data_IF_733138243136
#
_entry.id   IF_733138243136
#
_cell.length_a   1.000
_cell.length_b   1.000
_cell.length_c   1.000
_cell.angle_alpha   90.00
_cell.angle_beta   90.00
_cell.angle_gamma   90.00
#
_symmetry.space_group_name_H-M   'P 1'
#
loop_
_entity.id
_entity.type
_entity.pdbx_description
1 polymer ?
#
# COMPACT_ATOMS: atom_id res chain seq x y z
N UNK A 1 -4.47 15.61 33.93
CA UNK A 1 -4.11 15.77 32.73
C UNK A 1 -5.20 15.24 31.23
N UNK A 2 -6.03 16.01 30.69
CA UNK A 2 -6.42 15.12 29.92
C UNK A 2 -5.87 14.42 28.76
N UNK A 3 -5.88 13.02 29.12
CA UNK A 3 -4.68 11.99 28.06
C UNK A 3 -5.58 12.50 26.32
N UNK A 4 -4.79 12.90 25.71
CA UNK A 4 -4.81 12.86 24.21
C UNK A 4 -5.72 11.79 23.67
N UNK A 5 -6.70 11.76 22.76
CA UNK A 5 -7.15 10.71 22.37
C UNK A 5 -6.46 9.64 21.24
N UNK A 6 -6.25 8.01 21.88
CA UNK A 6 -5.01 7.24 21.21
C UNK A 6 -5.01 7.80 19.12
N UNK A 7 -3.53 7.62 18.83
CA UNK A 7 -3.83 7.58 17.21
C UNK A 7 -4.16 6.79 16.66
N UNK A 8 -5.03 6.67 15.86
CA UNK A 8 -5.60 5.62 14.65
C UNK A 8 -4.54 6.19 13.25
N UNK A 9 -3.75 4.55 12.92
CA UNK A 9 -3.52 4.69 11.37
C UNK A 9 -3.55 3.55 10.93
N UNK A 10 -3.95 3.69 9.84
CA UNK A 10 -5.22 2.69 8.73
C UNK A 10 -3.94 2.30 7.96
N UNK A 11 -3.61 1.08 7.38
CA UNK A 11 -2.51 0.61 6.59
C UNK A 11 -2.77 -0.14 5.49
N UNK A 12 -2.94 0.63 4.25
CA UNK A 12 -3.89 -0.57 3.44
C UNK A 12 -2.99 -1.04 2.23
N UNK A 13 -2.73 -2.37 2.27
CA UNK A 13 -2.11 -3.91 2.17
C UNK A 13 -1.74 -4.19 2.74
N UNK A 14 -1.19 -5.47 2.81
CA UNK A 14 -0.36 -6.36 3.79
C UNK A 14 0.67 -7.39 3.40
N UNK A 15 1.27 -6.88 1.80
CA UNK A 15 2.45 -7.70 1.35
C UNK A 15 3.74 -7.69 2.21
N UNK A 16 4.70 -7.68 2.32
CA UNK A 16 5.73 -7.56 2.78
C UNK A 16 6.22 -6.45 3.29
N UNK A 17 6.49 -4.99 2.64
CA UNK A 17 6.61 -3.35 3.37
C UNK A 17 5.77 -3.45 4.36
N UNK A 18 3.93 -3.79 3.84
CA UNK A 18 2.83 -3.47 4.61
C UNK A 18 2.74 -3.77 5.63
N UNK A 19 3.37 -5.22 5.82
CA UNK A 19 3.67 -6.33 7.30
C UNK A 19 4.72 -5.50 8.52
N UNK A 20 5.73 -5.38 7.48
CA UNK A 20 6.65 -4.61 8.25
C UNK A 20 6.11 -3.39 8.71
N UNK A 21 5.44 -2.43 7.85
CA UNK A 21 5.08 -0.97 8.49
C UNK A 21 4.36 -1.27 9.59
N UNK A 22 3.75 -1.66 9.96
CA UNK A 22 2.44 -1.97 10.43
C UNK A 22 2.91 -2.68 11.94
N UNK A 23 4.06 -3.96 11.76
CA UNK A 23 4.78 -4.07 13.10
C UNK A 23 5.22 -2.83 13.52
N UNK A 24 6.15 -1.89 12.50
CA UNK A 24 7.20 -1.15 13.46
C UNK A 24 6.63 0.62 13.81
N UNK A 25 4.98 0.42 13.16
CA UNK A 25 4.32 1.47 13.71
C UNK A 25 3.54 1.43 14.54
N UNK A 26 3.20 0.20 14.70
CA UNK A 26 2.25 -0.05 15.86
C UNK A 26 3.42 -0.65 17.40
N UNK A 27 4.63 -0.60 17.37
CA UNK A 27 5.77 -1.23 18.24
C UNK A 27 6.23 0.58 18.74
N UNK A 28 6.21 1.47 17.32
CA UNK A 28 6.41 2.93 18.02
C UNK A 28 5.57 3.74 18.57
N UNK A 29 3.94 3.15 18.40
CA UNK A 29 3.21 4.14 19.24
C UNK A 29 2.68 3.23 20.54
N UNK A 30 2.72 2.00 21.09
CA UNK A 30 2.85 1.11 21.79
C UNK A 30 1.37 1.21 22.15
N UNK A 31 1.02 1.60 23.47
CA UNK A 31 0.12 2.32 24.31
C UNK A 31 -0.85 3.30 23.55
N UNK A 32 -0.17 4.33 23.04
CA UNK A 32 -0.70 6.14 22.51
C UNK A 32 -1.43 5.92 21.27
N UNK A 33 -1.50 4.72 20.64
CA UNK A 33 -2.30 4.63 19.17
C UNK A 33 -2.47 3.57 18.56
N UNK A 34 -2.86 2.82 17.93
CA UNK A 34 -3.59 1.25 17.30
C UNK A 34 -3.27 1.54 15.83
N UNK A 35 -2.88 0.78 15.23
CA UNK A 35 -2.97 0.22 13.76
C UNK A 35 -4.49 -0.54 13.46
N UNK A 36 -4.59 0.00 12.16
CA UNK A 36 -5.84 -0.95 11.22
C UNK A 36 -5.37 -1.48 9.86
N UNK A 37 -4.97 -3.03 10.34
CA UNK A 37 -4.29 -3.18 8.99
C UNK A 37 -5.05 -3.26 7.90
N UNK A 38 -5.23 -3.43 7.02
CA UNK A 38 -6.21 -3.83 6.14
C UNK A 38 -5.61 -4.39 4.77
N UNK A 39 -6.40 -5.73 4.04
CA UNK A 39 -6.16 -6.65 2.89
C UNK A 39 -6.97 -6.81 2.37
N UNK A 40 -6.56 -6.72 0.86
CA UNK A 40 -7.74 -7.22 -0.43
C UNK A 40 -7.65 -8.99 0.23
N UNK A 41 -7.22 -9.36 0.39
CA UNK A 41 -7.01 -10.75 0.70
C UNK A 41 -7.03 -11.54 1.89
N UNK A 42 -7.87 -12.68 2.57
CA UNK A 42 -7.80 -13.17 3.84
C UNK A 42 -6.74 -13.66 4.49
N UNK A 43 -5.41 -13.26 3.83
CA UNK A 43 -3.82 -13.22 4.48
C UNK A 43 -3.38 -12.25 4.12
N UNK A 44 -2.36 -12.33 5.17
CA UNK A 44 -0.90 -11.14 4.76
C UNK A 44 0.09 -12.65 4.21
N UNK A 45 0.89 -10.84 3.46
CA UNK A 45 2.24 -11.94 2.63
C UNK A 45 1.44 -12.86 1.99
N UNK A 46 0.82 -13.39 1.20
CA UNK A 46 0.45 -14.26 0.41
C UNK A 46 0.93 -15.30 -0.16
N UNK A 47 2.47 -14.42 -1.16
CA UNK A 47 3.56 -15.09 -1.46
C UNK A 47 4.87 -15.23 -0.91
N UNK A 48 4.98 -15.30 0.79
CA UNK A 48 5.64 -16.11 1.79
C UNK A 48 5.11 -17.15 1.99
N UNK A 49 6.02 -18.02 1.98
CA UNK A 49 6.32 -19.28 2.83
C UNK A 49 5.56 -19.59 3.66
N UNK A 50 4.57 -20.45 4.20
CA UNK A 50 4.00 -20.46 5.41
C UNK A 50 4.53 -20.37 6.84
N UNK A 51 5.87 -21.09 6.90
CA UNK A 51 6.15 -20.51 8.54
C UNK A 51 6.38 -19.14 8.39
N UNK A 52 7.10 -18.56 7.84
CA UNK A 52 6.99 -16.56 7.73
C UNK A 52 6.08 -16.12 7.65
N UNK A 53 4.75 -16.15 7.17
CA UNK A 53 3.59 -15.92 7.13
C UNK A 53 3.25 -16.25 8.56
N UNK A 54 3.25 -17.11 8.89
CA UNK A 54 2.65 -17.67 10.46
C UNK A 54 3.39 -16.59 11.40
N UNK A 55 4.57 -16.79 11.38
CA UNK A 55 5.89 -16.00 12.08
C UNK A 55 5.03 -14.84 12.12
N UNK A 56 5.10 -13.75 10.90
CA UNK A 56 4.82 -12.62 10.88
C UNK A 56 3.27 -12.27 11.42
N UNK A 57 2.29 -13.32 11.18
CA UNK A 57 0.63 -12.92 11.84
C UNK A 57 1.15 -13.18 13.33
N UNK A 58 1.28 -13.92 14.17
CA UNK A 58 1.98 -14.00 15.81
C UNK A 58 2.38 -12.28 16.25
N UNK A 59 3.51 -11.61 15.14
CA UNK A 59 4.12 -10.77 15.89
C UNK A 59 2.55 -9.80 15.88
N UNK A 60 1.82 -9.41 14.79
CA UNK A 60 0.69 -8.57 14.56
C UNK A 60 -0.01 -8.69 15.67
N UNK A 61 -0.59 -10.02 15.77
CA UNK A 61 -1.74 -10.13 16.85
C UNK A 61 -1.09 -10.09 18.09
N UNK A 62 0.27 -10.41 18.73
CA UNK A 62 0.61 -9.80 19.60
C UNK A 62 0.52 -8.30 20.08
N UNK A 63 0.63 -7.59 18.98
CA UNK A 63 0.88 -5.97 19.56
C UNK A 63 -0.85 -5.28 19.16
N UNK A 64 -0.88 -3.84 19.26
CA UNK A 64 -2.44 -3.04 19.41
C UNK A 64 -2.33 -2.55 17.62
N UNK A 65 -2.38 -4.37 16.96
CA UNK A 65 -2.98 -4.02 15.74
C UNK A 65 -4.27 -4.69 15.33
N UNK A 66 -5.36 -4.25 14.77
CA UNK A 66 -6.59 -4.49 14.30
C UNK A 66 -5.96 -4.93 12.64
N UNK A 67 -6.38 -6.56 12.29
CA UNK A 67 -6.81 -7.17 11.40
C UNK A 67 -7.97 -7.12 10.04
N UNK A 68 -7.83 -6.17 9.20
CA UNK A 68 -9.34 -5.83 8.59
C UNK A 68 -8.66 -6.66 6.83
N UNK A 69 -8.90 -8.20 6.82
CA UNK A 69 -8.54 -9.14 6.04
C UNK A 69 -10.10 -9.22 5.33
N UNK A 70 -9.91 -9.50 3.84
CA UNK A 70 -10.78 -9.81 2.60
C UNK A 70 -11.71 -8.20 2.56
N UNK A 71 -10.84 -7.11 2.51
CA UNK A 71 -11.24 -5.22 2.07
C UNK A 71 -10.74 -4.54 1.07
N UNK A 72 -11.30 -4.04 0.31
CA UNK A 72 -11.09 -3.29 -0.71
C UNK A 72 -11.08 -2.18 0.04
N UNK A 73 -10.37 -1.31 -0.24
CA UNK A 73 -10.49 0.45 0.25
C UNK A 73 -11.30 1.12 -1.06
N UNK A 74 -12.62 1.25 -1.22
CA UNK A 74 -13.30 1.99 -1.92
C UNK A 74 -13.08 3.29 -1.75
N UNK A 75 -13.22 3.69 -0.83
CA UNK A 75 -12.76 5.52 -0.66
C UNK A 75 -12.24 5.84 0.38
N UNK A 76 -11.70 6.91 0.40
CA UNK A 76 -10.70 7.94 1.57
C UNK A 76 -11.16 9.07 1.10
N UNK A 77 -11.56 9.39 2.43
CA UNK A 77 -12.36 10.78 2.22
C UNK A 77 -12.00 11.81 3.60
N UNK A 78 -11.83 13.56 3.61
CA UNK A 78 -11.36 14.19 4.65
C UNK A 78 -12.64 14.66 5.73
N UNK A 79 -13.09 14.16 7.05
CA UNK A 79 -13.62 14.61 7.31
C UNK A 79 -13.55 15.74 8.52
N UNK A 80 -14.04 16.62 8.44
CA UNK A 80 -13.87 18.01 9.08
C UNK A 80 -14.60 17.71 10.50
N UNK A 81 -14.31 18.28 11.66
CA UNK A 81 -15.23 17.66 12.57
C UNK A 81 -16.31 19.00 12.49
N UNK A 82 -17.36 19.27 12.74
CA UNK A 82 -17.93 20.20 12.77
C UNK A 82 -18.19 20.48 13.91
N UNK A 83 -18.37 21.96 14.26
CA UNK A 83 -18.47 22.61 16.03
C UNK A 83 -20.37 22.53 15.60
N UNK A 84 -20.78 21.51 16.35
CA UNK A 84 -22.31 21.73 16.32
C UNK A 84 -22.15 22.33 17.43
N UNK A 85 -23.08 23.68 17.56
CA UNK A 85 -23.49 24.77 18.84
C UNK A 85 -22.54 25.37 19.44
N UNK A 86 -22.37 26.45 19.01
CA UNK A 86 -22.58 28.13 19.44
C UNK A 86 -22.32 28.66 20.66
N UNK A 87 -20.97 29.29 20.47
CA UNK A 87 -21.34 30.53 20.98
C UNK A 87 -20.17 31.67 20.60
N UNK A 88 -20.68 33.18 20.04
CA UNK A 88 -19.72 33.57 20.01
C UNK A 88 -18.68 34.42 20.98
N UNK A 89 -17.53 34.46 21.03
CA UNK A 89 -16.32 35.16 21.55
C UNK A 89 -15.20 34.53 20.35
N UNK A 90 -14.49 35.71 19.35
CA UNK A 90 -13.40 35.85 18.90
C UNK A 90 -12.08 35.31 19.80
N UNK A 91 -11.50 34.64 19.35
CA UNK A 91 -9.70 34.97 19.62
C UNK A 91 -9.01 33.65 18.56
N UNK A 92 -8.73 34.53 17.91
CA UNK A 92 -7.49 33.20 16.78
C UNK A 92 -6.38 32.45 18.00
N UNK A 93 -7.04 30.95 17.75
CA UNK A 93 -5.91 30.23 18.24
C UNK A 93 -5.65 29.36 16.67
N UNK A 94 -4.28 29.54 16.48
CA UNK A 94 -3.86 28.02 15.40
C UNK A 94 -4.20 26.91 15.69
N UNK A 95 -5.04 26.48 16.19
CA UNK A 95 -5.38 25.12 16.52
C UNK A 95 -5.83 23.95 15.62
N UNK A 96 -4.91 23.00 15.32
CA UNK A 96 -5.30 22.39 14.09
C UNK A 96 -6.48 21.72 14.10
N UNK A 97 -6.94 21.82 13.10
CA UNK A 97 -8.10 20.79 12.83
C UNK A 97 -7.90 19.55 13.29
N UNK A 98 -8.95 18.81 13.82
CA UNK A 98 -9.10 17.98 14.24
C UNK A 98 -9.83 17.14 13.13
N UNK A 99 -8.79 17.10 11.48
CA UNK A 99 -8.60 16.43 10.44
C UNK A 99 -9.19 14.57 10.72
N UNK A 100 -10.18 14.33 10.95
CA UNK A 100 -10.09 12.57 10.02
C UNK A 100 -10.35 12.26 8.98
N UNK A 101 -9.31 10.82 8.47
CA UNK A 101 -9.57 10.16 7.61
C UNK A 101 -10.47 9.04 7.72
N UNK A 102 -11.57 8.97 7.14
CA UNK A 102 -12.35 8.22 6.94
C UNK A 102 -12.29 7.05 5.70
N UNK A 103 -12.02 5.88 5.68
CA UNK A 103 -12.06 5.00 5.19
C UNK A 103 -13.07 3.56 4.62
N UNK A 104 -13.90 3.90 3.52
CA UNK A 104 -14.77 2.74 3.42
C UNK A 104 -14.19 1.48 2.73
N UNK A 105 -14.87 0.63 3.71
CA UNK A 105 -13.99 -0.87 3.06
C UNK A 105 -15.36 -1.82 2.61
N UNK A 106 -15.16 -2.21 1.15
CA UNK A 106 -15.51 -3.33 0.59
C UNK A 106 -15.41 -4.19 0.68
N UNK A 107 -16.60 -5.10 1.45
CA UNK A 107 -16.12 -6.44 1.37
C UNK A 107 -15.54 -7.19 0.01
N UNK A 108 -14.49 -7.71 0.02
CA UNK A 108 -14.08 -8.58 -1.19
C UNK A 108 -14.49 -9.99 -1.37
N UNK A 109 -15.14 -10.42 -0.06
CA UNK A 109 -15.35 -11.96 -0.13
C UNK A 109 -16.86 -12.16 0.45
N UNK A 110 -17.62 -13.21 0.13
CA UNK A 110 -18.99 -13.63 0.48
C UNK A 110 -19.10 -13.76 2.17
N UNK A 111 -19.68 -13.16 2.50
CA UNK A 111 -19.95 -13.47 3.81
C UNK A 111 -19.31 -12.11 5.03
N UNK A 112 -18.82 -11.32 4.48
CA UNK A 112 -18.44 -10.12 5.41
C UNK A 112 -19.20 -8.54 4.69
N UNK A 113 -19.14 -7.78 5.41
CA UNK A 113 -20.25 -6.56 5.69
C UNK A 113 -18.86 -5.20 5.03
N UNK A 114 -19.69 -4.80 4.28
CA UNK A 114 -18.83 -3.61 4.22
C UNK A 114 -18.56 -2.86 5.59
N UNK A 115 -17.37 -2.05 5.68
CA UNK A 115 -17.24 -1.05 7.12
C UNK A 115 -16.60 0.09 6.73
N UNK A 116 -16.59 1.23 7.92
CA UNK A 116 -16.19 2.21 7.57
C UNK A 116 -15.43 2.16 9.00
N UNK A 117 -14.27 2.98 8.81
CA UNK A 117 -13.23 2.92 9.84
C UNK A 117 -12.36 4.61 10.10
N UNK A 118 -11.98 4.98 10.84
CA UNK A 118 -11.39 6.40 11.13
C UNK A 118 -9.87 5.99 11.06
N UNK A 119 -9.30 7.11 10.82
CA UNK A 119 -8.07 7.10 11.13
C UNK A 119 -7.66 8.17 10.93
N UNK A 120 -6.21 8.97 11.50
CA UNK A 120 -5.60 10.10 11.57
C UNK A 120 -4.87 9.98 10.57
N UNK A 121 -4.05 8.84 9.98
CA UNK A 121 -2.99 8.56 8.54
C UNK A 121 -3.45 7.32 8.34
N UNK A 122 -3.52 7.64 6.49
CA UNK A 122 -3.50 6.46 5.79
C UNK A 122 -2.12 6.21 4.97
N UNK A 123 -1.59 4.96 5.17
CA UNK A 123 -0.37 4.49 4.27
C UNK A 123 -0.83 3.70 3.39
N UNK A 124 -0.46 3.71 2.50
CA UNK A 124 -1.03 2.99 1.25
C UNK A 124 0.21 2.11 0.71
N UNK A 125 0.00 0.76 0.86
CA UNK A 125 1.64 0.18 0.17
C UNK A 125 0.76 -0.87 -0.94
N UNK A 126 0.10 -0.69 -1.30
CA UNK A 126 -0.70 -1.67 -2.45
C UNK A 126 -0.39 -0.98 -3.92
N UNK A 127 0.22 -1.91 -4.65
CA UNK A 127 0.52 -1.88 -6.40
C UNK A 127 1.66 -0.92 -6.21
N UNK A 128 2.64 -1.11 -6.91
CA UNK A 128 3.92 0.06 -7.69
C UNK A 128 3.45 -0.18 -9.16
N UNK A 129 2.99 0.96 -9.37
CA UNK A 129 3.16 1.22 -11.34
C UNK A 129 4.31 1.45 -11.55
N UNK A 130 4.95 1.21 -12.20
CA UNK A 130 6.22 1.56 -13.53
C UNK A 130 5.76 2.84 -13.86
N UNK A 131 6.56 4.09 -13.52
CA UNK A 131 6.71 5.23 -14.13
C UNK A 131 7.13 5.73 -15.36
N UNK A 132 7.82 4.59 -16.12
CA UNK A 132 8.17 5.30 -17.43
C UNK A 132 7.79 6.51 -17.72
N UNK A 133 8.68 7.60 -17.80
CA UNK A 133 8.21 9.04 -18.18
C UNK A 133 8.00 8.77 -19.89
N UNK A 134 6.89 9.57 -20.06
CA UNK A 134 6.13 9.30 -21.47
C UNK A 134 6.95 11.01 -22.00
N UNK A 135 7.64 10.62 -22.91
CA UNK A 135 8.43 12.15 -23.20
C UNK A 135 7.65 12.04 -24.45
N UNK A 136 7.02 11.45 -25.08
CA UNK A 136 6.16 11.99 -26.16
C UNK A 136 5.19 12.32 -25.99
N UNK A 137 3.83 13.34 -26.93
CA UNK A 137 2.76 13.43 -27.47
C UNK A 137 1.86 12.37 -26.83
N UNK A 138 0.63 12.56 -26.54
CA UNK A 138 -0.53 12.00 -25.67
C UNK A 138 -0.33 10.92 -27.16
N UNK A 139 -0.55 10.98 -28.17
CA UNK A 139 -1.20 10.58 -29.74
C UNK A 139 -0.04 9.94 -29.80
N UNK A 140 0.96 9.63 -30.10
CA UNK A 140 2.22 9.11 -30.33
C UNK A 140 2.56 7.59 -29.24
N UNK A 141 3.03 6.70 -30.37
CA UNK A 141 3.05 5.35 -29.78
C UNK A 141 4.37 5.32 -29.00
N UNK A 142 4.19 4.33 -28.09
CA UNK A 142 5.92 4.50 -26.91
C UNK A 142 6.61 3.97 -27.99
N UNK A 143 7.81 4.81 -27.93
CA UNK A 143 9.12 4.56 -28.73
C UNK A 143 9.86 2.69 -28.14
N UNK A 144 8.88 2.64 -26.52
CA UNK A 144 9.60 1.47 -26.08
C UNK A 144 8.63 0.75 -25.77
N UNK A 145 8.71 -1.11 -26.42
CA UNK A 145 7.51 -1.79 -25.87
C UNK A 145 6.99 -1.51 -24.19
N UNK A 146 5.94 -0.99 -23.95
CA UNK A 146 5.34 -1.38 -22.18
C UNK A 146 4.52 -2.79 -22.75
N UNK A 147 4.33 -3.37 -21.56
CA UNK A 147 3.14 -4.40 -21.19
C UNK A 147 2.03 -3.64 -20.71
N UNK A 148 1.07 -4.16 -20.10
CA UNK A 148 -0.20 -3.61 -19.44
C UNK A 148 -0.03 -3.71 -18.13
N UNK A 149 1.05 -3.32 -17.37
CA UNK A 149 1.94 -3.18 -16.00
C UNK A 149 2.38 -1.60 -16.41
N UNK A 150 3.02 -1.00 -17.30
CA UNK A 150 3.65 0.14 -17.71
C UNK A 150 4.84 -0.45 -17.49
N UNK A 151 5.58 -1.40 -17.46
CA UNK A 151 7.09 -2.32 -17.42
C UNK A 151 7.02 -2.41 -19.01
N UNK A 152 8.56 -2.06 -19.06
CA UNK A 152 9.24 -1.83 -20.16
C UNK A 152 9.22 -3.50 -20.58
N UNK A 153 9.24 -4.32 -21.94
CA UNK A 153 9.70 -5.43 -22.13
C UNK A 153 10.70 -5.57 -22.91
N UNK A 154 11.41 -6.67 -22.27
CA UNK A 154 12.94 -6.70 -22.22
C UNK A 154 13.10 -8.42 -22.79
N UNK A 155 14.33 -8.42 -23.32
CA UNK A 155 15.09 -9.95 -23.49
C UNK A 155 15.57 -10.46 -22.10
N UNK A 156 15.76 -11.87 -21.84
CA UNK A 156 16.75 -12.10 -21.37
C UNK A 156 17.84 -11.66 -20.71
N UNK A 157 18.36 -11.04 -21.96
CA UNK A 157 19.70 -10.18 -21.39
C UNK A 157 19.11 -8.90 -21.14
N UNK A 158 17.67 -8.50 -20.50
CA UNK A 158 18.01 -7.29 -20.22
C UNK A 158 17.68 -5.93 -21.25
N UNK A 159 17.54 -6.58 -22.53
CA UNK A 159 18.10 -5.50 -23.68
C UNK A 159 16.38 -5.23 -23.89
N UNK A 160 15.99 -3.81 -23.89
CA UNK A 160 14.64 -3.40 -24.79
C UNK A 160 14.07 -4.48 -26.16
N UNK A 161 13.38 -4.50 -26.07
CA UNK A 161 12.66 -5.53 -27.36
C UNK A 161 12.75 -4.26 -28.73
N UNK A 162 13.52 -4.99 -29.36
CA UNK A 162 13.62 -4.19 -31.02
C UNK A 162 14.63 -2.86 -30.56
N UNK A 163 15.02 -2.24 -29.40
CA UNK A 163 16.07 -1.25 -28.79
C UNK A 163 17.79 -2.14 -28.07
N UNK A 164 18.50 -2.59 -29.39
CA UNK A 164 19.70 -3.47 -28.75
C UNK A 164 20.52 -2.81 -27.56
N UNK A 165 20.78 -1.15 -27.68
CA UNK A 165 21.45 -0.85 -27.06
C UNK A 165 20.77 0.19 -25.88
N UNK A 166 19.57 -0.42 -25.32
CA UNK A 166 18.57 -0.30 -24.06
C UNK A 166 18.26 -1.38 -23.37
N UNK A 167 18.51 -1.19 -22.12
CA UNK A 167 18.45 -2.11 -21.46
C UNK A 167 17.52 -1.47 -19.99
N UNK A 168 16.19 -1.81 -19.98
CA UNK A 168 15.49 -2.00 -18.44
C UNK A 168 15.79 -2.82 -17.53
N UNK A 169 15.60 -2.49 -16.34
CA UNK A 169 15.97 -3.10 -14.95
C UNK A 169 15.33 -2.95 -13.80
N UNK A 170 15.22 -3.69 -13.08
CA UNK A 170 14.24 -3.55 -11.83
C UNK A 170 12.84 -3.34 -11.89
N UNK A 171 12.09 -3.02 -11.09
CA UNK A 171 10.76 -2.70 -11.11
C UNK A 171 10.05 -2.23 -12.58
N UNK A 172 10.88 -1.55 -13.25
CA UNK A 172 10.32 -1.21 -14.78
C UNK A 172 10.55 -1.78 -15.85
N UNK A 173 11.10 -3.24 -15.14
CA UNK A 173 11.68 -4.06 -16.66
C UNK A 173 10.41 -5.24 -16.23
N UNK A 174 10.11 -5.83 -17.16
CA UNK A 174 9.31 -7.15 -17.31
C UNK A 174 10.11 -8.27 -17.99
N UNK A 175 10.82 -8.74 -16.84
CA UNK A 175 11.43 -10.08 -17.49
C UNK A 175 10.24 -11.24 -17.29
N UNK A 176 11.14 -12.37 -18.36
CA UNK A 176 10.20 -13.35 -18.34
C UNK A 176 11.22 -14.50 -18.33
N UNK A 177 10.53 -15.82 -17.17
CA UNK A 177 11.14 -17.25 -17.05
C UNK A 177 11.36 -17.87 -17.92
N UNK A 178 12.10 -18.85 -18.24
CA UNK A 178 11.88 -19.96 -19.65
C UNK A 178 10.67 -20.46 -19.77
N UNK A 179 9.94 -20.50 -18.72
CA UNK A 179 8.20 -20.93 -19.39
C UNK A 179 7.37 -19.74 -19.57
N UNK A 180 7.88 -18.47 -19.73
CA UNK A 180 7.39 -17.66 -20.25
C UNK A 180 6.45 -16.70 -19.27
N UNK A 181 6.91 -16.84 -18.43
CA UNK A 181 5.90 -15.94 -16.96
C UNK A 181 6.72 -14.68 -16.85
N UNK A 182 5.85 -14.30 -16.11
CA UNK A 182 6.47 -12.80 -15.78
C UNK A 182 6.79 -12.55 -14.23
N UNK A 183 8.45 -12.37 -14.33
CA UNK A 183 8.83 -12.45 -12.64
C UNK A 183 8.18 -11.37 -12.24
N UNK A 184 8.03 -11.06 -10.81
CA UNK A 184 7.85 -10.23 -9.51
C UNK A 184 8.79 -8.82 -9.76
N UNK A 185 7.90 -7.79 -10.11
CA UNK A 185 8.96 -6.67 -9.39
C UNK A 185 9.40 -6.45 -7.98
N UNK A 186 10.28 -7.53 -7.90
CA UNK A 186 10.97 -7.25 -6.40
C UNK A 186 12.57 -7.32 -6.74
N UNK A 187 13.17 -6.63 -5.68
CA UNK A 187 14.85 -6.16 -5.63
C UNK A 187 15.65 -7.70 -5.80
N UNK A 188 15.07 -9.01 -5.77
CA UNK A 188 15.87 -10.21 -5.81
C UNK A 188 15.87 -10.68 -6.95
N UNK A 189 15.01 -10.13 -8.13
CA UNK A 189 15.39 -10.28 -9.03
C UNK A 189 16.07 -10.03 -9.93
N UNK A 190 16.98 -9.04 -9.02
CA UNK A 190 18.28 -7.99 -9.98
C UNK A 190 19.59 -9.58 -10.02
N UNK A 191 19.15 -10.54 -8.76
CA UNK A 191 20.65 -11.54 -8.28
C UNK A 191 20.88 -12.84 -9.62
N UNK A 192 19.92 -12.71 -10.48
CA UNK A 192 19.84 -13.84 -11.43
C UNK A 192 20.71 -13.85 -12.86
N UNK A 193 21.54 -12.70 -12.31
CA UNK A 193 21.93 -12.71 -13.97
C UNK A 193 24.02 -12.24 -13.55
N UNK A 194 24.61 -13.31 -12.40
CA UNK A 194 25.91 -13.20 -12.19
C UNK A 194 25.74 -14.81 -12.28
#
# INVERSE_FOLDING_TARGET
GKKSPPIQVAIVGLGYSGVELAATISERLKNTGTVKAINFQTTICPNAPPGNREAALKVLESQNIQLFLGYSVNCIREVYASEDSGSMVADAKVGGDDKKLVLELQAAQRGLQSQVLEADLVLWTVGSQSQILRLQPPDAPYVIPLNGRGQVETEETLQVKGHPRTFAIGDSAALRDPSGKFLPANAQVRHLLD
#
